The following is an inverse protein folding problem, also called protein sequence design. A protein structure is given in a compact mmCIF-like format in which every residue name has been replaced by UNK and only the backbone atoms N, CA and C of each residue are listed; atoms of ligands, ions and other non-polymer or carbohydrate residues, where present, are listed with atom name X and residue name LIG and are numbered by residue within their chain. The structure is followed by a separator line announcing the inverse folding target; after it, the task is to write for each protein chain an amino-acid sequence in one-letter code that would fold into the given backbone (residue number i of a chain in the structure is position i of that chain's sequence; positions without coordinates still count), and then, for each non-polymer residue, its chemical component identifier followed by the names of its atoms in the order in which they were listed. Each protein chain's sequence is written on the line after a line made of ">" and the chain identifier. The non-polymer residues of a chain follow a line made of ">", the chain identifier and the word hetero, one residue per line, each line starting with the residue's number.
data_IF_934059129195
#
_entry.id   IF_934059129195
#
_cell.length_a   1.000
_cell.length_b   1.000
_cell.length_c   1.000
_cell.angle_alpha   90.00
_cell.angle_beta   90.00
_cell.angle_gamma   90.00
#
_symmetry.space_group_name_H-M   'P 1'
#
loop_
_entity.id
_entity.type
_entity.pdbx_description
1 polymer ?
#
# COMPACT_ATOMS: atom_id res chain seq x y z
N UNK A 1 -7.74 -1.78 -0.63
CA UNK A 1 -7.59 -1.04 -1.62
C UNK A 1 -5.68 -1.88 -1.86
N UNK A 2 -5.41 -1.54 -3.00
CA UNK A 2 -3.77 -2.50 -3.65
C UNK A 2 -2.88 -1.31 -3.38
N UNK A 3 -1.94 -1.68 -3.05
CA UNK A 3 -0.73 -0.63 -3.04
C UNK A 3 -0.05 -1.07 -4.52
N UNK A 4 0.37 0.51 -5.51
CA UNK A 4 0.33 0.26 -6.32
C UNK A 4 1.78 0.65 -6.34
N UNK A 5 2.78 1.48 -5.49
CA UNK A 5 3.95 1.84 -5.30
C UNK A 5 3.92 2.31 -3.62
N UNK A 6 5.29 2.01 -3.60
CA UNK A 6 5.85 2.37 -2.28
C UNK A 6 7.53 3.32 -2.49
N UNK A 7 7.27 4.04 -2.14
CA UNK A 7 8.65 4.71 -2.18
C UNK A 7 9.06 4.82 -0.36
N UNK A 8 10.45 3.84 -0.78
CA UNK A 8 10.81 3.29 0.67
C UNK A 8 12.24 4.72 1.42
N UNK A 9 12.49 5.47 0.39
CA UNK A 9 13.20 6.59 0.67
C UNK A 9 12.60 7.47 1.18
N UNK A 10 11.38 8.01 0.84
CA UNK A 10 10.61 9.32 1.40
C UNK A 10 9.81 8.55 1.90
N UNK A 11 9.29 7.04 2.44
CA UNK A 11 8.68 6.53 3.60
C UNK A 11 6.87 6.66 2.89
N UNK A 12 6.61 6.97 1.55
CA UNK A 12 5.28 7.14 1.11
C UNK A 12 4.64 5.48 0.26
N UNK A 13 3.67 5.60 0.38
CA UNK A 13 2.75 4.15 0.01
C UNK A 13 1.36 5.60 -1.46
N UNK A 14 1.59 4.41 -2.69
CA UNK A 14 0.78 5.00 -3.74
C UNK A 14 -0.59 3.94 -3.28
N UNK A 15 -1.83 3.87 -3.54
CA UNK A 15 -2.87 3.86 -3.20
C UNK A 15 -3.48 4.14 -4.02
N UNK A 16 -3.98 4.15 -5.55
CA UNK A 16 -4.82 4.34 -6.66
C UNK A 16 -4.05 5.62 -6.73
N UNK A 17 -4.78 6.83 -6.90
CA UNK A 17 -4.27 7.55 -7.45
C UNK A 17 -4.13 8.98 -5.78
N UNK A 18 -3.51 8.34 -5.09
CA UNK A 18 -3.41 8.94 -3.45
C UNK A 18 -2.21 8.31 -3.28
N UNK A 19 -1.01 9.50 -2.83
CA UNK A 19 0.19 9.11 -2.14
C UNK A 19 -0.35 9.38 -0.44
N UNK A 20 0.25 8.57 0.23
CA UNK A 20 0.28 8.96 1.54
C UNK A 20 1.57 9.12 2.27
N UNK A 21 2.25 9.80 3.14
CA UNK A 21 3.19 9.39 4.22
C UNK A 21 3.44 8.31 5.05
N UNK A 22 3.98 7.74 5.35
CA UNK A 22 4.14 6.42 6.41
C UNK A 22 5.01 7.87 7.10
N UNK A 23 4.86 7.64 8.49
CA UNK A 23 5.81 7.92 10.05
C UNK A 23 6.14 6.84 10.77
N UNK A 24 6.93 7.04 11.51
CA UNK A 24 7.46 5.87 12.78
C UNK A 24 6.24 5.89 13.72
N UNK A 25 4.92 6.66 13.82
CA UNK A 25 4.03 6.35 14.48
C UNK A 25 2.97 5.83 13.48
N UNK A 26 3.06 5.30 12.23
CA UNK A 26 2.18 4.76 11.78
C UNK A 26 2.19 3.34 11.92
N UNK A 27 1.28 2.84 12.51
CA UNK A 27 0.99 1.32 13.32
C UNK A 27 0.67 0.50 11.56
N UNK A 28 1.36 -0.18 11.23
CA UNK A 28 1.70 -1.26 10.16
C UNK A 28 1.24 -2.80 11.11
N UNK A 29 0.14 -3.33 10.25
CA UNK A 29 -0.17 -4.60 10.80
C UNK A 29 -0.47 -5.51 9.65
N UNK A 30 -0.25 -6.86 9.23
CA UNK A 30 -0.31 -7.83 8.32
C UNK A 30 -1.26 -8.98 9.14
N UNK A 31 -2.42 -9.13 8.74
CA UNK A 31 -3.36 -9.83 9.10
C UNK A 31 -3.41 -9.93 10.40
N UNK A 32 -3.53 -9.35 11.29
CA UNK A 32 -3.80 -9.28 12.92
C UNK A 32 -2.18 -9.02 13.08
N UNK A 33 -1.19 -9.34 12.75
CA UNK A 33 0.65 -9.37 13.09
C UNK A 33 0.67 -8.11 12.92
N UNK A 34 1.92 -7.24 14.51
CA UNK A 34 3.19 -6.50 13.65
C UNK A 34 3.76 -6.76 12.19
N UNK A 35 3.97 -5.83 11.77
CA UNK A 35 4.67 -5.97 10.07
C UNK A 35 5.23 -4.55 9.63
N UNK A 36 6.38 -4.59 9.05
CA UNK A 36 7.23 -3.57 9.01
C UNK A 36 7.10 -2.96 7.29
N UNK A 37 7.40 -1.76 7.36
CA UNK A 37 7.48 -0.96 6.27
C UNK A 37 8.24 -1.74 5.20
N UNK A 38 9.44 -2.38 5.41
CA UNK A 38 10.68 -2.15 3.91
C UNK A 38 10.31 -3.54 3.90
N UNK A 39 8.72 -4.85 4.40
CA UNK A 39 8.27 -5.95 3.82
C UNK A 39 7.41 -5.66 3.21
N UNK A 40 6.42 -4.31 2.72
CA UNK A 40 5.73 -4.08 2.57
C UNK A 40 6.42 -3.53 0.91
N UNK A 41 5.25 -4.71 -0.06
CA UNK A 41 5.31 -4.59 -1.66
C UNK A 41 4.00 -3.74 -2.37
N UNK A 42 4.34 -3.29 -3.16
CA UNK A 42 3.67 -3.15 -4.64
C UNK A 42 2.85 -4.38 -4.80
N UNK A 43 1.19 -4.19 -5.41
CA UNK A 43 0.28 -5.75 -5.05
C UNK A 43 -0.14 -6.03 -4.03
N UNK A 44 0.52 -5.85 -2.95
CA UNK A 44 -0.29 -5.96 -1.20
C UNK A 44 -1.69 -5.24 -1.47
N UNK A 45 -2.40 -5.82 -0.60
CA UNK A 45 -3.99 -5.37 -0.51
C UNK A 45 -3.62 -5.19 0.86
N UNK A 46 -3.76 -3.96 1.17
CA UNK A 46 -4.37 -2.90 2.17
C UNK A 46 -5.38 -1.98 2.42
N UNK A 47 -5.54 -2.14 3.73
CA UNK A 47 -6.90 -1.07 4.65
C UNK A 47 -6.35 0.14 5.23
N UNK A 48 -6.76 1.12 5.50
CA UNK A 48 -5.92 2.03 6.54
C UNK A 48 -6.64 3.24 6.87
N UNK A 49 -6.15 4.38 7.41
CA UNK A 49 -6.87 4.69 8.00
C UNK A 49 -5.44 6.25 7.73
N UNK A 50 -5.94 7.14 7.09
CA UNK A 50 -4.89 8.64 7.39
C UNK A 50 -5.71 9.56 8.09
N UNK A 51 -5.24 10.65 8.09
CA UNK A 51 -5.35 12.30 8.76
C UNK A 51 -4.92 12.92 7.60
N UNK A 52 -5.64 14.58 7.30
CA UNK A 52 -4.71 14.91 6.71
C UNK A 52 -3.84 16.40 7.05
N UNK A 53 -2.81 16.69 6.69
CA UNK A 53 -2.14 18.09 7.87
C UNK A 53 -2.60 19.36 7.25
N UNK A 54 -2.15 20.32 7.82
CA UNK A 54 -2.54 21.48 7.58
C UNK A 54 -1.63 21.87 6.10
N UNK A 55 -0.52 21.22 5.68
CA UNK A 55 -0.16 21.36 4.18
C UNK A 55 -0.75 20.52 3.44
N UNK A 56 -1.55 20.22 3.52
CA UNK A 56 -2.34 19.05 2.16
C UNK A 56 -1.84 17.75 2.36
N UNK A 57 -0.87 17.58 3.16
CA UNK A 57 -0.19 15.94 3.00
C UNK A 57 -1.44 15.03 3.70
N UNK A 58 -1.13 13.69 2.99
CA UNK A 58 -1.93 12.62 3.46
C UNK A 58 -0.76 11.55 4.46
N UNK A 59 -0.97 11.96 5.88
CA UNK A 59 -0.13 11.40 7.15
C UNK A 59 -1.36 9.86 7.39
N UNK A 60 -0.48 8.44 7.01
CA UNK A 60 -1.01 7.71 6.89
C UNK A 60 -1.15 7.26 8.92
N UNK A 61 -1.74 6.46 9.38
CA UNK A 61 -2.08 6.67 10.91
C UNK A 61 -1.99 4.87 11.12
N UNK A 62 -2.39 4.05 10.40
CA UNK A 62 -2.61 2.45 10.42
C UNK A 62 -2.91 2.35 9.36
N UNK A 63 -1.87 1.23 9.20
CA UNK A 63 -2.44 0.22 7.99
C UNK A 63 -1.80 -1.27 8.20
N UNK A 64 -3.43 -1.87 7.64
CA UNK A 64 -3.60 -3.31 7.98
C UNK A 64 -3.47 -4.00 6.48
N UNK A 65 -2.44 -4.60 6.38
CA UNK A 65 -2.17 -5.97 5.13
C UNK A 65 -3.24 -6.81 5.33
N UNK A 66 -3.43 -7.30 4.03
CA UNK A 66 -4.51 -8.71 4.59
C UNK A 66 -4.13 -9.10 3.40
N UNK A 67 -3.57 -10.69 3.58
CA UNK A 67 -3.38 -11.83 2.28
C UNK A 67 -4.62 -12.25 2.02
N UNK A 68 -5.40 -11.31 0.93
CA UNK A 68 -6.20 -11.73 0.04
C UNK A 68 -5.57 -12.14 -1.08
N UNK A 69 -5.21 -13.74 -1.54
CA UNK A 69 -5.13 -14.77 -2.23
C UNK A 69 -5.20 -13.81 -3.75
N UNK A 70 -5.10 -12.98 -4.42
CA UNK A 70 -4.65 -12.33 -5.50
C UNK A 70 -4.21 -12.76 -6.46
N UNK A 71 -4.91 -14.36 -6.50
CA UNK A 71 -4.37 -15.02 -8.04
C UNK A 71 -4.98 -14.52 -9.53
N UNK A 72 -6.04 -13.38 -8.69
CA UNK A 72 -6.85 -12.74 -10.11
C UNK A 72 -6.26 -11.13 -11.04
N UNK A 73 -4.93 -11.13 -10.41
CA UNK A 73 -5.02 -9.83 -11.71
C UNK A 73 -3.01 -9.70 -12.01
N UNK A 74 -2.51 -11.05 -12.28
CA UNK A 74 -1.66 -11.08 -13.38
C UNK A 74 -1.91 -11.46 -14.65
N UNK A 75 -3.11 -12.09 -14.79
CA UNK A 75 -4.00 -12.30 -15.94
C UNK A 75 -3.99 -11.78 -17.12
N UNK A 76 -4.12 -10.11 -16.94
CA UNK A 76 -4.57 -9.08 -17.48
C UNK A 76 -2.89 -8.91 -18.62
N UNK A 77 -2.00 -9.00 -18.29
CA UNK A 77 -0.68 -8.23 -19.18
C UNK A 77 0.02 -9.62 -19.86
N UNK A 78 -0.27 -10.52 -20.85
CA UNK A 78 -0.15 -11.85 -21.13
C UNK A 78 -0.77 -11.61 -22.24
N UNK A 79 -2.04 -11.18 -22.72
CA UNK A 79 -2.84 -11.50 -23.90
C UNK A 79 -3.00 -11.03 -25.19
N UNK A 80 -2.51 -9.66 -25.33
CA UNK A 80 -2.27 -8.43 -26.09
C UNK A 80 -0.91 -8.66 -27.17
N UNK A 81 -0.36 -9.61 -26.73
CA UNK A 81 1.27 -9.97 -27.83
C UNK A 81 0.62 -11.05 -28.81
N UNK A 82 -0.23 -11.59 -28.96
CA UNK A 82 -0.44 -13.07 -30.05
C UNK A 82 -1.56 -12.44 -30.83
N UNK A 83 -1.83 -11.66 -31.45
CA UNK A 83 -3.12 -11.96 -32.36
C UNK A 83 -2.40 -11.08 -33.58
#
# INVERSE_FOLDING_TARGET
>A
MKIESIDKEKRTITMGSKTYTVTQDTKITKDGAPFEFEKVEAGMTATGSYRKLDDGTLQLVSLKITTINSQDEQSQKQQEANQ
#
